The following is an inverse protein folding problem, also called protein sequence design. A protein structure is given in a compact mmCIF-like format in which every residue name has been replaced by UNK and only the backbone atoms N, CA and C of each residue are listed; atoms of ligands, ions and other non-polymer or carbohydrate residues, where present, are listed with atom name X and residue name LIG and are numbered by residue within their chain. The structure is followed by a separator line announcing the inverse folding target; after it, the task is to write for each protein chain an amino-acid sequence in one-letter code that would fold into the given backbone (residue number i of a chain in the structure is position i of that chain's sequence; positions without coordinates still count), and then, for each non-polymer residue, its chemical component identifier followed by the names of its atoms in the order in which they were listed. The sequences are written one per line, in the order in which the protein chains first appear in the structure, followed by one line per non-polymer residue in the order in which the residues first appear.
data_IF_463236531455
#
_entry.id   IF_463236531455
#
_cell.length_a   1.000
_cell.length_b   1.000
_cell.length_c   1.000
_cell.angle_alpha   90.00
_cell.angle_beta   90.00
_cell.angle_gamma   90.00
#
_symmetry.space_group_name_H-M   'P 1'
#
loop_
_entity.id
_entity.type
_entity.pdbx_description
1 polymer ?
#
# COMPACT_ATOMS: atom_id res chain seq x y z
N UNK A 1 -5.46 3.15 44.32
CA UNK A 1 -4.24 3.53 43.58
C UNK A 1 -4.23 3.79 42.38
N UNK A 2 -4.86 3.22 41.42
CA UNK A 2 -4.96 3.63 39.79
C UNK A 2 -5.27 5.14 39.90
N UNK A 3 -6.10 5.68 40.33
CA UNK A 3 -7.07 7.01 39.93
C UNK A 3 -6.22 7.65 40.85
N UNK A 4 -5.43 7.66 41.69
CA UNK A 4 -4.24 8.39 42.56
C UNK A 4 -2.86 8.71 41.14
N UNK A 5 -2.78 7.88 40.48
CA UNK A 5 -1.48 7.87 39.68
C UNK A 5 -1.92 8.47 37.90
N UNK A 6 -3.17 8.49 37.92
CA UNK A 6 -3.94 8.90 36.76
C UNK A 6 -4.06 10.97 37.96
N UNK A 7 -4.83 10.87 39.02
CA UNK A 7 -4.87 12.03 39.52
C UNK A 7 -3.34 13.09 38.99
N UNK A 8 -2.18 12.32 39.94
CA UNK A 8 -0.64 12.83 39.54
C UNK A 8 -0.30 13.28 37.98
N UNK A 9 -0.60 12.05 37.24
CA UNK A 9 -0.23 12.26 36.09
C UNK A 9 -0.74 13.66 35.48
N UNK A 10 -2.19 13.86 35.32
CA UNK A 10 -3.31 15.13 35.30
C UNK A 10 -2.55 15.81 35.73
N UNK A 11 -2.18 16.12 37.00
CA UNK A 11 -1.50 17.00 37.71
C UNK A 11 -0.39 17.73 36.96
N UNK A 12 0.52 16.89 36.44
CA UNK A 12 2.13 17.00 36.15
C UNK A 12 1.74 17.53 34.49
N UNK A 13 1.12 17.17 33.86
CA UNK A 13 1.05 17.14 32.55
C UNK A 13 0.31 18.75 32.29
N UNK A 14 -0.64 19.14 33.47
CA UNK A 14 -1.32 20.41 33.40
C UNK A 14 0.05 21.58 33.73
N UNK A 15 1.00 21.42 34.40
CA UNK A 15 1.97 22.49 34.86
C UNK A 15 3.01 22.25 33.88
N UNK A 16 3.26 21.41 32.64
CA UNK A 16 3.98 20.83 31.78
C UNK A 16 3.55 21.25 30.57
N UNK A 17 2.10 21.98 29.96
CA UNK A 17 1.23 21.82 29.10
C UNK A 17 1.49 21.91 27.70
N UNK A 18 2.96 22.86 27.99
CA UNK A 18 3.59 23.17 26.37
C UNK A 18 4.43 22.37 25.99
N UNK A 19 5.32 21.62 26.59
CA UNK A 19 6.19 20.84 26.46
C UNK A 19 5.32 19.11 26.06
N UNK A 20 4.26 19.39 27.11
CA UNK A 20 2.95 17.73 26.58
C UNK A 20 2.34 17.95 25.55
N UNK A 21 2.06 19.23 25.28
CA UNK A 21 1.55 19.44 24.01
C UNK A 21 1.73 19.20 22.91
N UNK A 22 3.58 19.83 22.69
CA UNK A 22 4.68 19.01 21.33
C UNK A 22 4.70 17.76 21.24
N UNK A 23 4.82 17.21 22.92
CA UNK A 23 4.83 16.00 22.83
C UNK A 23 3.70 14.75 22.18
N UNK A 24 2.30 15.34 22.59
CA UNK A 24 1.44 14.61 22.10
C UNK A 24 0.94 14.94 20.91
N UNK A 25 1.24 15.91 20.27
CA UNK A 25 0.89 16.52 19.08
C UNK A 25 1.67 16.13 17.86
N UNK A 26 2.96 15.67 18.07
CA UNK A 26 3.93 15.00 17.07
C UNK A 26 3.55 13.64 17.07
N UNK A 27 3.48 12.67 18.26
CA UNK A 27 3.22 11.62 18.34
C UNK A 27 1.72 11.17 17.73
N UNK A 28 0.71 12.15 17.76
CA UNK A 28 -0.60 12.21 17.30
C UNK A 28 -0.63 12.37 15.04
N UNK A 29 0.75 13.32 14.74
CA UNK A 29 0.81 13.36 13.82
C UNK A 29 1.29 12.73 12.80
N UNK A 30 2.17 11.75 13.76
CA UNK A 30 3.37 10.76 13.34
C UNK A 30 2.31 9.22 12.65
N UNK A 31 1.34 9.14 13.63
CA UNK A 31 0.68 8.09 13.98
C UNK A 31 -0.71 8.12 12.83
N UNK A 32 -1.32 9.49 12.75
CA UNK A 32 -2.25 9.65 11.95
C UNK A 32 -1.52 9.55 10.31
N UNK A 33 -0.16 10.17 9.74
CA UNK A 33 0.40 9.88 8.56
C UNK A 33 0.89 8.10 8.49
N UNK A 34 1.25 7.72 9.77
CA UNK A 34 1.29 5.89 9.15
C UNK A 34 -0.43 5.45 9.00
N UNK A 35 -1.31 5.88 9.73
CA UNK A 35 -2.62 5.45 9.55
C UNK A 35 -2.98 5.53 8.00
N UNK A 36 -3.07 6.88 7.80
CA UNK A 36 -2.74 7.41 6.44
C UNK A 36 -2.46 6.26 4.72
N UNK A 37 -0.62 6.24 5.38
CA UNK A 37 -0.59 5.70 4.26
C UNK A 37 -0.93 3.95 4.45
N UNK A 38 -1.05 3.24 5.69
CA UNK A 38 -1.50 2.19 6.08
C UNK A 38 -2.47 1.59 5.25
N UNK A 39 -3.87 2.60 5.36
CA UNK A 39 -5.21 2.45 4.51
C UNK A 39 -5.38 2.68 3.47
N UNK A 40 -3.93 3.39 2.25
CA UNK A 40 -3.40 3.13 1.09
C UNK A 40 -3.33 2.02 0.62
N UNK A 41 -1.89 1.60 1.27
CA UNK A 41 -1.69 -0.04 1.24
C UNK A 41 -2.67 -0.66 0.89
N UNK A 42 -3.44 -0.86 2.00
CA UNK A 42 -4.39 -2.09 2.20
C UNK A 42 -5.35 -1.98 1.06
N UNK A 43 -6.04 -0.38 0.96
CA UNK A 43 -6.74 -0.78 -0.40
C UNK A 43 -6.22 -0.96 -1.72
N UNK A 44 -4.81 -0.77 -1.93
CA UNK A 44 -3.45 -1.20 -3.58
C UNK A 44 -3.82 -2.42 -3.44
N UNK A 45 -3.56 -3.16 -2.25
CA UNK A 45 -3.24 -4.44 -2.22
C UNK A 45 -4.43 -5.41 -2.58
N UNK A 46 -5.43 -4.50 -2.03
CA UNK A 46 -6.99 -5.48 -2.03
C UNK A 46 -7.47 -5.37 -3.51
N UNK A 47 -7.08 -4.42 -4.26
CA UNK A 47 -7.89 -4.17 -5.32
C UNK A 47 -8.01 -5.05 -6.49
N UNK A 48 -6.52 -5.97 -6.67
CA UNK A 48 -6.48 -7.21 -7.13
C UNK A 48 -7.14 -8.36 -6.59
N UNK A 49 -7.96 -8.54 -5.34
CA UNK A 49 -7.81 -9.57 -4.61
C UNK A 49 -9.56 -10.04 -4.60
N UNK A 50 -10.50 -9.51 -5.82
CA UNK A 50 -11.61 -9.65 -6.16
C UNK A 50 -11.70 -11.21 -6.79
N UNK A 51 -10.70 -11.57 -7.77
CA UNK A 51 -10.62 -12.69 -8.47
C UNK A 51 -10.43 -13.91 -8.07
N UNK A 52 -11.53 -14.87 -7.87
CA UNK A 52 -11.28 -16.18 -7.02
C UNK A 52 -10.12 -16.92 -7.62
N UNK A 53 -9.31 -16.59 -9.01
CA UNK A 53 -8.24 -17.66 -9.61
C UNK A 53 -6.97 -16.11 -9.72
N UNK A 54 -7.19 -16.03 -8.61
CA UNK A 54 -5.72 -14.49 -8.76
C UNK A 54 -4.35 -14.93 -8.47
N UNK A 55 -4.53 -15.86 -8.19
CA UNK A 55 -2.72 -16.65 -8.16
C UNK A 55 -2.21 -16.99 -9.35
N UNK A 56 -3.05 -17.34 -10.73
CA UNK A 56 -3.06 -17.64 -11.78
C UNK A 56 -3.08 -16.82 -12.87
N UNK A 57 -3.52 -15.63 -12.30
CA UNK A 57 -3.98 -14.12 -13.46
C UNK A 57 -2.58 -13.65 -13.50
N UNK A 58 -2.22 -13.38 -14.30
CA UNK A 58 -0.68 -12.73 -14.82
C UNK A 58 -1.20 -11.33 -15.99
N UNK A 59 -0.71 -10.32 -15.82
CA UNK A 59 -0.80 -9.72 -16.40
C UNK A 59 0.44 -9.75 -17.85
N UNK A 60 0.07 -9.56 -19.48
CA UNK A 60 1.32 -9.60 -20.38
C UNK A 60 1.81 -8.55 -20.64
N UNK A 61 2.80 -8.59 -20.91
CA UNK A 61 4.03 -7.46 -20.67
C UNK A 61 4.83 -7.45 -22.10
N UNK A 62 5.12 -6.55 -22.45
CA UNK A 62 5.67 -6.19 -23.85
C UNK A 62 7.09 -5.10 -23.63
N UNK A 63 8.06 -5.88 -23.66
CA UNK A 63 9.78 -5.24 -23.21
C UNK A 63 10.23 -5.11 -25.01
N UNK A 64 10.70 -3.96 -25.08
CA UNK A 64 11.55 -3.26 -26.10
C UNK A 64 12.94 -2.94 -25.67
N UNK A 65 13.23 -3.79 -25.14
CA UNK A 65 14.77 -3.59 -25.21
C UNK A 65 15.56 -3.78 -26.30
N UNK A 66 15.45 -4.23 -27.71
CA UNK A 66 15.94 -3.95 -28.76
C UNK A 66 16.15 -3.12 -29.55
N UNK A 67 15.73 -1.93 -29.02
CA UNK A 67 15.38 -0.94 -30.46
C UNK A 67 15.44 0.29 -29.32
N UNK A 68 15.69 0.69 -28.08
CA UNK A 68 15.38 1.53 -27.32
C UNK A 68 17.01 1.62 -26.14
N UNK A 69 17.47 2.01 -26.32
CA UNK A 69 18.80 2.24 -24.99
C UNK A 69 17.92 2.99 -23.88
N UNK A 70 18.00 1.82 -22.51
CA UNK A 70 17.34 1.51 -21.10
C UNK A 70 16.12 0.62 -21.79
N UNK A 71 15.20 0.50 -22.65
CA UNK A 71 13.98 -0.16 -23.08
C UNK A 71 13.13 0.13 -22.76
N UNK A 72 11.92 -0.33 -23.34
CA UNK A 72 10.58 0.68 -22.71
C UNK A 72 9.70 -1.15 -21.91
N UNK A 73 9.32 -0.49 -21.22
CA UNK A 73 8.35 -1.82 -20.46
C UNK A 73 6.83 -1.43 -20.29
N UNK A 74 6.02 -2.11 -21.42
CA UNK A 74 4.86 -1.38 -21.69
C UNK A 74 3.92 -2.72 -20.69
N UNK A 75 2.76 -2.42 -19.89
CA UNK A 75 1.93 -2.82 -19.41
C UNK A 75 0.47 -3.34 -20.62
N UNK A 76 0.63 -3.21 -22.05
CA UNK A 76 0.01 -2.95 -23.17
C UNK A 76 0.36 -4.45 -24.03
N UNK A 77 -0.33 -4.60 -24.74
CA UNK A 77 0.29 -5.82 -25.57
C UNK A 77 -0.99 -5.91 -26.76
N UNK A 78 -0.30 -6.30 -28.28
CA UNK A 78 -1.39 -6.54 -29.38
C UNK A 78 -2.38 -7.11 -28.85
N UNK A 79 -3.90 -6.19 -29.79
CA UNK A 79 -4.91 -7.39 -29.12
C UNK A 79 -5.60 -8.65 -29.31
N UNK A 80 -4.44 -9.41 -30.49
CA UNK A 80 -4.75 -10.89 -30.90
C UNK A 80 -3.81 -11.54 -29.50
N UNK A 81 -2.96 -11.09 -28.94
CA UNK A 81 -1.71 -11.74 -27.91
C UNK A 81 -2.43 -12.80 -26.98
N UNK A 82 -3.92 -11.77 -26.39
CA UNK A 82 -4.51 -12.52 -25.19
C UNK A 82 -5.37 -14.14 -25.92
N UNK A 83 -6.32 -14.19 -26.94
CA UNK A 83 -6.60 -15.39 -27.80
C UNK A 83 -5.78 -15.95 -28.46
N UNK A 84 -4.61 -15.66 -29.22
CA UNK A 84 -3.05 -16.57 -29.57
C UNK A 84 -2.98 -17.37 -28.47
N UNK A 85 -2.69 -16.94 -27.10
CA UNK A 85 -1.61 -17.83 -26.35
C UNK A 85 -2.52 -18.87 -26.22
N UNK A 86 -3.92 -18.03 -25.25
CA UNK A 86 -5.25 -19.56 -25.22
C UNK A 86 -5.17 -20.93 -26.21
N UNK A 87 -4.96 -20.39 -27.53
CA UNK A 87 -4.74 -21.34 -28.88
C UNK A 87 -3.67 -22.24 -28.62
N UNK A 88 -2.48 -22.14 -28.59
CA UNK A 88 -1.04 -22.16 -28.94
C UNK A 88 -0.64 -22.63 -27.41
N UNK A 89 -0.89 -22.06 -26.51
CA UNK A 89 -0.23 -22.58 -25.33
C UNK A 89 -1.27 -23.67 -24.34
N UNK A 90 -1.56 -24.93 -24.37
CA UNK A 90 -1.82 -25.54 -23.41
C UNK A 90 -1.76 -25.40 -21.86
N UNK A 91 -0.49 -24.81 -21.20
CA UNK A 91 -0.65 -23.94 -20.10
C UNK A 91 -1.35 -22.62 -19.57
N UNK A 92 -2.19 -22.18 -21.00
CA UNK A 92 -2.69 -20.81 -20.85
C UNK A 92 -4.52 -21.53 -20.52
N UNK A 93 -5.06 -21.07 -19.88
CA UNK A 93 -6.35 -21.44 -19.41
C UNK A 93 -7.09 -20.07 -19.95
#
# INVERSE_FOLDING_TARGET
MLLNYLKVFFRSFWRSRFIAGINVLSLAVGLAGFIAIFFYIRHEVQMDGFHSKAARIFRLTYDETAKIPNGRHLATTSPPMGPTLVREYPEVE
#
